data_IF_621086933470
#
_entry.id   IF_621086933470
#
_cell.length_a   1.000
_cell.length_b   1.000
_cell.length_c   1.000
_cell.angle_alpha   90.00
_cell.angle_beta   90.00
_cell.angle_gamma   90.00
#
_symmetry.space_group_name_H-M   'P 1'
#
loop_
_entity.id
_entity.type
_entity.pdbx_description
1 polymer ?
#
# COMPACT_ATOMS: atom_id res chain seq x y z
N UNK A 1 14.84 11.17 -5.83
CA UNK A 1 14.22 10.51 -7.01
C UNK A 1 15.37 9.65 -7.09
N UNK A 2 16.91 10.40 -7.42
CA UNK A 2 17.94 9.01 -7.47
C UNK A 2 17.96 7.82 -6.33
N UNK A 3 17.97 8.42 -5.07
CA UNK A 3 18.16 7.79 -3.91
C UNK A 3 16.70 6.76 -3.44
N UNK A 4 15.58 7.10 -3.90
CA UNK A 4 14.72 6.02 -3.81
C UNK A 4 14.44 5.38 -4.96
N UNK A 5 15.12 5.61 -6.05
CA UNK A 5 15.16 4.83 -7.32
C UNK A 5 16.22 3.67 -7.02
N UNK A 6 17.13 4.29 -6.35
CA UNK A 6 18.32 2.92 -5.85
C UNK A 6 18.57 2.22 -5.29
N UNK A 7 17.64 2.75 -3.20
CA UNK A 7 16.62 2.08 -2.54
C UNK A 7 15.95 1.18 -3.47
N UNK A 8 14.96 1.53 -4.35
CA UNK A 8 13.72 0.53 -4.75
C UNK A 8 14.26 -0.48 -5.75
N UNK A 9 15.61 -0.49 -6.63
CA UNK A 9 16.28 -0.78 -7.58
C UNK A 9 17.04 -1.89 -6.19
N UNK A 10 17.97 -1.82 -5.74
CA UNK A 10 18.29 -2.77 -4.90
C UNK A 10 17.57 -3.38 -3.82
N UNK A 11 16.46 -3.58 -3.56
CA UNK A 11 15.42 -3.77 -2.99
C UNK A 11 14.67 -5.21 -3.85
N UNK A 12 14.64 -4.48 -5.18
CA UNK A 12 14.40 -5.76 -6.10
C UNK A 12 15.01 -6.37 -6.31
N UNK A 13 16.44 -6.30 -6.58
CA UNK A 13 17.27 -7.52 -6.88
C UNK A 13 17.21 -7.96 -6.15
N UNK A 14 17.46 -7.45 -4.46
CA UNK A 14 17.71 -8.93 -3.39
C UNK A 14 16.59 -9.86 -3.20
N UNK A 15 15.47 -8.75 -3.08
CA UNK A 15 14.34 -9.80 -3.44
C UNK A 15 13.71 -10.85 -4.07
N UNK A 16 14.14 -10.40 -5.42
CA UNK A 16 14.31 -11.86 -6.45
C UNK A 16 15.38 -12.41 -6.36
N UNK A 17 16.40 -12.56 -5.67
CA UNK A 17 17.38 -13.03 -5.38
C UNK A 17 17.20 -14.41 -4.25
N UNK A 18 16.45 -13.37 -3.93
CA UNK A 18 16.12 -14.43 -2.53
C UNK A 18 14.61 -15.49 -2.69
N UNK A 19 13.92 -14.84 -3.70
CA UNK A 19 13.26 -15.67 -4.45
C UNK A 19 13.25 -16.56 -5.02
N UNK A 20 14.41 -16.57 -5.96
CA UNK A 20 15.18 -17.46 -7.14
C UNK A 20 15.33 -18.74 -5.87
N UNK A 21 16.55 -18.59 -4.94
CA UNK A 21 16.83 -19.50 -3.89
C UNK A 21 16.28 -19.99 -3.13
N UNK A 22 15.17 -19.90 -3.03
CA UNK A 22 13.70 -19.77 -2.08
C UNK A 22 12.86 -19.88 -2.33
N UNK A 23 11.50 -20.56 -3.45
CA UNK A 23 10.85 -19.97 -3.69
C UNK A 23 9.40 -19.75 -2.33
N UNK A 24 9.64 -20.45 -1.52
CA UNK A 24 8.90 -20.20 0.17
C UNK A 24 8.93 -18.36 0.41
N UNK A 25 9.82 -17.58 0.06
CA UNK A 25 10.05 -16.52 -0.09
C UNK A 25 9.56 -15.46 -0.85
N UNK A 26 8.81 -15.67 -1.94
CA UNK A 26 8.20 -14.97 -2.75
C UNK A 26 7.07 -13.90 -2.39
N UNK A 27 6.93 -13.84 -1.08
CA UNK A 27 6.11 -12.89 -0.34
C UNK A 27 6.78 -12.33 0.90
N UNK A 28 7.76 -12.75 1.04
CA UNK A 28 8.87 -11.93 2.57
C UNK A 28 9.49 -11.01 2.19
N UNK A 29 9.54 -9.79 1.97
CA UNK A 29 10.34 -8.78 1.53
C UNK A 29 11.33 -8.53 2.48
N UNK A 30 12.34 -8.52 2.10
CA UNK A 30 13.79 -8.14 3.50
C UNK A 30 13.25 -7.18 3.66
N UNK A 31 12.35 -6.44 3.95
CA UNK A 31 12.18 -4.92 5.17
C UNK A 31 11.09 -5.70 5.71
N UNK A 32 10.96 -6.73 5.95
CA UNK A 32 9.50 -6.91 6.96
C UNK A 32 10.25 -6.38 8.69
N UNK A 33 11.23 -6.68 8.71
CA UNK A 33 11.87 -6.43 9.74
C UNK A 33 12.48 -4.94 10.25
N UNK A 34 12.61 -4.36 9.58
CA UNK A 34 13.03 -2.62 9.31
C UNK A 34 12.61 -1.93 10.29
N UNK A 35 11.19 -1.87 10.30
CA UNK A 35 9.87 -0.94 10.50
C UNK A 35 9.48 -1.89 10.91
N UNK A 36 8.91 -1.97 12.08
CA UNK A 36 8.07 -2.19 13.29
C UNK A 36 6.86 -1.80 13.15
N UNK A 37 7.01 -0.27 13.60
CA UNK A 37 5.51 0.63 13.63
C UNK A 37 5.11 0.53 12.20
N UNK A 38 5.60 0.64 10.70
CA UNK A 38 4.67 0.57 9.63
C UNK A 38 3.81 -0.54 9.46
N UNK A 39 4.19 -1.91 10.26
CA UNK A 39 3.15 -3.26 10.26
C UNK A 39 2.09 -3.14 11.36
N UNK A 40 2.06 -1.70 11.62
CA UNK A 40 1.24 -1.84 12.99
C UNK A 40 -0.66 -1.31 12.22
N UNK A 41 0.03 -0.55 11.15
CA UNK A 41 -1.04 -0.37 10.11
C UNK A 41 -1.55 -1.43 9.32
N UNK A 42 -1.41 -2.57 9.71
CA UNK A 42 -2.59 -4.17 9.31
C UNK A 42 -2.75 -4.53 10.84
N UNK A 43 -2.73 -3.98 11.76
CA UNK A 43 -2.88 -4.15 13.23
C UNK A 43 -4.90 -4.06 13.19
N UNK A 44 -5.07 -5.72 13.40
CA UNK A 44 -6.31 -5.63 13.43
C UNK A 44 -7.61 -5.30 14.57
N UNK A 45 -6.77 -4.74 15.71
CA UNK A 45 -7.34 -3.93 17.01
C UNK A 45 -7.19 -2.86 16.71
N UNK A 46 -6.64 -1.86 16.16
CA UNK A 46 -7.01 -1.03 15.93
C UNK A 46 -8.34 -0.71 14.53
N UNK A 47 -9.47 0.16 14.85
CA UNK A 47 -9.83 0.21 14.32
C UNK A 47 -9.67 0.75 12.63
N UNK A 48 -10.11 0.71 11.54
CA UNK A 48 -9.62 1.83 10.43
C UNK A 48 -8.20 1.83 9.98
N UNK A 49 -6.77 1.06 10.45
CA UNK A 49 -6.14 1.01 10.55
C UNK A 49 -5.68 0.38 8.93
N UNK A 50 -6.88 -0.68 8.67
CA UNK A 50 -6.35 -1.44 7.41
C UNK A 50 -6.68 -0.76 5.95
N UNK A 51 -8.21 0.27 6.73
CA UNK A 51 -8.62 0.65 5.27
C UNK A 51 -8.02 1.62 5.38
N UNK A 52 -7.04 2.82 5.97
CA UNK A 52 -6.25 3.96 6.07
C UNK A 52 -4.99 3.31 5.08
N UNK A 53 -4.86 2.40 5.58
CA UNK A 53 -3.55 1.75 4.53
C UNK A 53 -3.80 1.47 2.99
N UNK A 54 -5.15 0.82 3.01
CA UNK A 54 -5.83 0.60 1.81
C UNK A 54 -6.16 2.00 0.72
N UNK A 55 -6.14 3.26 1.45
CA UNK A 55 -6.23 4.34 0.55
C UNK A 55 -5.32 5.05 0.49
N UNK A 56 -4.13 4.94 1.24
CA UNK A 56 -2.66 5.49 1.06
C UNK A 56 -2.33 4.76 -0.53
N UNK A 57 -2.52 3.40 -0.66
CA UNK A 57 -2.26 2.59 -1.67
C UNK A 57 -3.05 3.09 -2.77
N UNK A 58 -4.49 3.22 -2.59
CA UNK A 58 -4.99 3.92 -3.96
C UNK A 58 -4.31 5.28 -3.92
N UNK A 59 -4.29 6.00 -3.16
CA UNK A 59 -3.73 7.26 -3.67
C UNK A 59 -2.34 7.73 -4.22
N UNK A 60 -1.76 6.81 -4.04
CA UNK A 60 -0.17 6.38 -4.80
C UNK A 60 -0.77 6.00 -5.83
N UNK A 61 -1.09 4.71 -6.19
CA UNK A 61 -1.98 4.70 -7.49
C UNK A 61 -2.30 5.71 -8.52
N UNK A 62 -3.54 6.39 -7.97
CA UNK A 62 -3.83 7.38 -9.06
C UNK A 62 -3.09 8.48 -9.20
N UNK A 63 -1.87 9.09 -8.71
CA UNK A 63 -0.94 9.72 -8.90
C UNK A 63 -0.03 9.11 -9.52
N UNK A 64 0.28 8.03 -9.81
CA UNK A 64 1.06 6.94 -10.64
C UNK A 64 2.50 7.56 -9.48
N UNK A 65 2.46 7.36 -8.36
CA UNK A 65 3.45 7.24 -7.35
C UNK A 65 3.80 5.91 -7.11
N UNK A 66 5.02 5.34 -8.70
CA UNK A 66 5.28 3.59 -8.15
C UNK A 66 5.79 3.33 -7.94
N UNK A 67 6.85 4.01 -7.50
CA UNK A 67 8.52 3.83 -6.49
C UNK A 67 7.96 3.86 -5.20
N UNK A 68 7.27 4.65 -4.79
CA UNK A 68 6.66 4.72 -3.41
C UNK A 68 5.76 3.89 -2.88
N UNK A 69 4.96 3.27 -3.91
CA UNK A 69 3.85 1.88 -3.94
C UNK A 69 5.12 0.87 -3.81
N UNK A 70 5.94 0.54 -4.68
CA UNK A 70 6.91 -0.33 -4.09
C UNK A 70 7.57 -0.93 -3.24
N UNK A 71 7.88 0.50 -2.25
CA UNK A 71 8.61 0.47 -0.69
C UNK A 71 7.73 0.06 0.23
N UNK A 72 6.04 1.15 -0.05
CA UNK A 72 5.08 1.20 0.86
C UNK A 72 4.48 -0.20 1.28
N UNK A 73 4.06 -0.96 -0.18
CA UNK A 73 3.74 -2.04 0.29
C UNK A 73 4.49 -3.29 0.61
N UNK A 74 5.56 -3.76 0.59
CA UNK A 74 6.48 -4.21 1.29
C UNK A 74 6.95 -4.23 3.26
N UNK A 75 6.97 -2.63 3.03
CA UNK A 75 7.26 -2.51 4.27
C UNK A 75 6.24 -2.26 5.47
N UNK A 76 5.11 -1.97 4.89
CA UNK A 76 3.45 -2.09 5.90
C UNK A 76 3.36 -3.59 5.59
N UNK A 77 3.92 -4.53 4.54
CA UNK A 77 3.24 -5.76 4.55
C UNK A 77 1.81 -6.24 3.60
N UNK A 78 1.66 -4.79 3.38
CA UNK A 78 0.00 -4.96 2.60
C UNK A 78 0.46 -5.69 0.61
N UNK A 79 1.31 -6.31 0.68
CA UNK A 79 1.63 -7.37 -0.30
C UNK A 79 1.02 -8.76 -0.20
N UNK A 80 0.41 -8.74 0.81
CA UNK A 80 -0.05 -10.57 1.32
C UNK A 80 -1.44 -10.04 1.68
N UNK A 81 -2.21 -8.77 1.25
CA UNK A 81 -3.50 -8.44 1.00
C UNK A 81 -3.92 -8.37 -0.42
N UNK A 82 -5.46 -8.59 -0.43
CA UNK A 82 -5.45 -8.59 -1.97
C UNK A 82 -6.14 -7.02 -1.91
N UNK A 83 -5.52 -5.89 -3.39
CA UNK A 83 -6.25 -5.43 -3.62
C UNK A 83 -7.79 -4.92 -3.80
N UNK A 84 -8.14 -3.96 -3.00
CA UNK A 84 -9.69 -3.31 -2.77
C UNK A 84 -9.65 -2.38 -3.83
N UNK A 85 -10.93 -2.65 -4.58
CA UNK A 85 -11.03 -1.80 -5.86
C UNK A 85 -11.75 -0.72 -4.97
N UNK A 86 -11.43 0.89 -6.23
CA UNK A 86 -11.76 1.81 -5.56
C UNK A 86 -13.41 2.14 -5.03
N UNK A 87 -14.11 1.65 -5.64
CA UNK A 87 -15.83 1.15 -5.23
C UNK A 87 -15.74 1.03 -3.81
N UNK A 88 -15.39 -0.21 -3.57
CA UNK A 88 -15.16 -1.31 -2.12
C UNK A 88 -14.37 0.06 -1.44
N UNK A 89 -13.22 0.85 -1.37
CA UNK A 89 -13.14 1.34 -0.43
C UNK A 89 -13.93 2.83 -0.05
N UNK A 90 -14.41 3.46 -1.60
CA UNK A 90 -15.11 4.11 -1.54
C UNK A 90 -16.63 3.66 0.27
N UNK A 91 -17.17 3.06 -0.70
CA UNK A 91 -18.44 1.80 0.41
C UNK A 91 -17.81 1.71 1.60
N UNK A 92 -16.73 1.29 1.97
CA UNK A 92 -16.51 1.33 3.56
C UNK A 92 -16.56 3.06 4.00
N UNK A 93 -15.51 3.75 3.56
CA UNK A 93 -15.58 5.18 3.76
C UNK A 93 -16.77 5.82 4.06
N UNK A 94 -18.15 5.00 4.01
CA UNK A 94 -19.37 5.86 3.55
C UNK A 94 -19.70 7.23 2.66
N UNK A 95 -18.69 6.72 1.74
CA UNK A 95 -18.99 7.27 0.38
C UNK A 95 -20.00 6.78 -0.58
N UNK A 96 -21.09 7.40 -0.93
CA UNK A 96 -22.02 6.74 -2.08
C UNK A 96 -21.49 6.80 -3.41
N UNK A 97 -21.78 5.54 -3.87
CA UNK A 97 -21.56 5.41 -5.27
C UNK A 97 -21.52 6.65 -6.31
N UNK A 98 -22.65 7.04 -5.98
CA UNK A 98 -23.01 8.31 -6.76
C UNK A 98 -22.22 9.76 -6.62
N UNK A 99 -21.52 9.67 -5.30
CA UNK A 99 -20.72 10.78 -5.08
C UNK A 99 -19.14 9.79 -4.83
N UNK A 100 -19.35 9.25 -6.01
CA UNK A 100 -17.53 8.90 -6.28
C UNK A 100 -17.20 9.71 -7.35
N UNK A 101 -15.74 9.88 -7.57
CA UNK A 101 -15.50 11.35 -8.43
C UNK A 101 -14.23 10.36 -8.80
N UNK A 102 -14.05 9.70 -9.94
CA UNK A 102 -12.87 8.72 -10.78
C UNK A 102 -11.81 9.79 -10.73
N UNK A 103 -11.80 10.88 -11.07
CA UNK A 103 -10.99 11.96 -10.69
C UNK A 103 -10.10 12.50 -9.91
N UNK A 104 -10.39 11.74 -8.33
CA UNK A 104 -10.19 12.14 -7.47
C UNK A 104 -9.72 11.29 -6.52
N UNK A 105 -8.53 10.77 -5.97
CA UNK A 105 -8.55 9.69 -4.89
C UNK A 105 -8.94 9.70 -3.89
N UNK A 106 -10.01 8.27 -3.25
CA UNK A 106 -10.76 8.44 -2.22
C UNK A 106 -10.50 9.02 -1.29
N UNK A 107 -8.96 8.63 -0.80
CA UNK A 107 -8.61 9.72 0.70
C UNK A 107 -8.81 10.87 0.41
N UNK A 108 -8.61 11.46 -0.43
CA UNK A 108 -9.25 13.43 -1.00
C UNK A 108 -10.43 13.86 -0.53
N UNK A 109 -11.36 12.62 -1.02
CA UNK A 109 -12.51 12.87 -1.36
C UNK A 109 -13.30 12.78 0.30
N UNK A 110 -12.54 11.86 1.12
CA UNK A 110 -13.13 11.57 2.09
C UNK A 110 -12.59 12.71 3.14
N UNK A 111 -12.05 13.45 2.76
CA UNK A 111 -11.59 14.80 3.31
C UNK A 111 -12.41 15.96 2.91
N UNK A 112 -12.96 16.36 1.75
CA UNK A 112 -13.75 16.69 1.41
C UNK A 112 -14.67 16.82 1.96
N UNK A 113 -15.84 15.44 2.27
CA UNK A 113 -17.24 14.86 2.96
C UNK A 113 -16.95 15.38 4.46
N UNK A 114 -16.13 16.02 5.17
CA UNK A 114 -15.71 16.18 6.65
C UNK A 114 -16.48 17.87 6.47
#
# INVERSE_FOLDING_TARGET
QLRAQIRCSVFKIIDNQDEMENPKMRQKSALHWENQKARECLNPKVAHSLLLAELIREYLDFYSLDYSKQIFMPETNLTSKPESSKEQLAQQCGIGLSGLQSQKPVLLQLLESF
#
